data_IF_394550695744
#
_entry.id   IF_394550695744
#
_cell.length_a   1.000
_cell.length_b   1.000
_cell.length_c   1.000
_cell.angle_alpha   90.00
_cell.angle_beta   90.00
_cell.angle_gamma   90.00
#
_symmetry.space_group_name_H-M   'P 1'
#
loop_
_entity.id
_entity.type
_entity.pdbx_description
1 polymer ?
#
# COMPACT_ATOMS: atom_id res chain seq x y z
N UNK A 1 -3.57 6.92 0.88
CA UNK A 1 -4.73 6.14 1.49
C UNK A 1 -5.69 6.57 1.51
N UNK A 2 -6.96 6.47 0.11
CA UNK A 2 -8.07 6.56 0.30
C UNK A 2 -9.07 5.91 0.10
N UNK A 3 -10.45 5.71 0.23
CA UNK A 3 -11.18 4.81 -0.15
C UNK A 3 -11.60 4.53 -0.91
N UNK A 4 -11.49 5.74 -1.99
CA UNK A 4 -12.02 5.58 -3.67
C UNK A 4 -10.53 4.89 -4.38
N UNK A 5 -9.49 4.34 -3.58
CA UNK A 5 -8.57 3.36 -4.07
C UNK A 5 -7.98 2.30 -3.42
N UNK A 6 -8.49 2.37 -2.08
CA UNK A 6 -7.97 1.12 -1.43
C UNK A 6 -9.36 0.32 -2.09
N UNK A 7 -10.87 0.10 -2.18
CA UNK A 7 -11.87 -0.40 -2.75
C UNK A 7 -11.17 -1.27 -3.95
N UNK A 8 -11.12 -0.50 -4.89
CA UNK A 8 -10.33 -0.86 -6.03
C UNK A 8 -9.20 -2.03 -5.60
N UNK A 9 -8.39 -2.16 -5.32
CA UNK A 9 -6.70 -2.61 -5.23
C UNK A 9 -7.21 -3.60 -4.11
N UNK A 10 -8.34 -3.92 -2.88
CA UNK A 10 -9.08 -4.69 -2.86
C UNK A 10 -9.58 -6.02 -3.15
N UNK A 11 -9.97 -5.50 -4.40
CA UNK A 11 -11.16 -6.31 -5.44
C UNK A 11 -10.24 -6.57 -6.56
N UNK A 12 -9.01 -5.91 -6.78
CA UNK A 12 -7.58 -6.37 -7.98
C UNK A 12 -7.19 -7.57 -6.91
N UNK A 13 -6.58 -7.42 -5.70
CA UNK A 13 -5.85 -8.32 -4.93
C UNK A 13 -7.13 -9.66 -4.75
N UNK A 14 -8.30 -9.61 -5.14
CA UNK A 14 -9.38 -10.77 -4.93
C UNK A 14 -8.85 -11.33 -6.63
N UNK A 15 -8.67 -10.81 -7.18
CA UNK A 15 -9.10 -11.21 -8.96
C UNK A 15 -7.35 -11.82 -9.00
N UNK A 16 -6.13 -11.36 -8.06
CA UNK A 16 -5.22 -12.05 -8.67
C UNK A 16 -4.88 -13.43 -7.45
N UNK A 17 -5.62 -13.46 -6.31
CA UNK A 17 -5.47 -14.56 -5.28
C UNK A 17 -6.76 -15.91 -6.43
N UNK A 18 -7.70 -15.33 -7.02
CA UNK A 18 -8.79 -16.42 -7.76
C UNK A 18 -7.86 -17.22 -8.90
N UNK A 19 -6.73 -16.11 -9.37
CA UNK A 19 -6.47 -17.08 -10.23
C UNK A 19 -4.96 -17.63 -10.28
N UNK A 20 -4.81 -17.66 -8.72
CA UNK A 20 -3.73 -18.61 -8.12
C UNK A 20 -2.50 -18.06 -7.84
N UNK A 21 -2.44 -16.82 -7.97
CA UNK A 21 -1.46 -16.01 -7.53
C UNK A 21 -1.03 -15.55 -6.12
N UNK A 22 -0.04 -15.64 -5.70
CA UNK A 22 0.27 -15.22 -3.98
C UNK A 22 0.60 -13.99 -4.19
N UNK A 23 -0.71 -12.84 -3.30
CA UNK A 23 -1.13 -11.96 -3.52
C UNK A 23 -0.56 -11.28 -2.33
N UNK A 24 0.23 -9.91 -2.02
CA UNK A 24 0.47 -9.18 -0.90
C UNK A 24 -0.14 -7.54 -0.91
N UNK A 25 -0.91 -7.07 -0.40
CA UNK A 25 -1.37 -5.87 -0.06
C UNK A 25 -0.16 -5.23 0.68
N UNK A 26 0.44 -4.30 0.73
CA UNK A 26 0.95 -3.18 1.07
C UNK A 26 0.55 -2.52 1.49
N UNK A 27 0.33 -1.85 2.67
CA UNK A 27 -0.92 -0.62 3.55
C UNK A 27 0.23 0.03 4.82
N UNK A 28 -0.48 0.67 5.54
CA UNK A 28 -0.33 0.90 6.75
C UNK A 28 -0.86 0.88 8.09
N UNK A 29 -0.58 0.43 9.35
CA UNK A 29 -1.19 0.03 10.32
C UNK A 29 -2.72 0.47 10.54
N UNK A 30 -2.92 1.84 10.47
CA UNK A 30 -4.84 2.37 10.86
C UNK A 30 -5.49 1.80 9.55
N UNK A 31 -5.10 1.77 7.94
CA UNK A 31 -5.84 1.07 7.37
C UNK A 31 -5.50 -0.13 7.24
N UNK A 32 -4.61 -0.91 7.41
CA UNK A 32 -4.99 -2.28 7.86
C UNK A 32 -6.20 -3.28 7.85
N UNK A 33 -7.06 -3.03 8.88
CA UNK A 33 -8.26 -3.33 9.26
C UNK A 33 -8.84 -3.21 8.19
N UNK A 34 -9.48 -1.74 6.97
CA UNK A 34 -9.79 -2.00 5.94
C UNK A 34 -10.15 -2.83 4.89
N UNK A 35 -8.67 -3.20 4.99
CA UNK A 35 -8.00 -4.23 3.58
C UNK A 35 -8.17 -5.84 4.23
N UNK A 36 -8.00 -5.90 5.60
CA UNK A 36 -8.29 -7.52 5.87
C UNK A 36 -10.06 -7.70 6.40
N UNK A 37 -10.66 -6.45 6.41
CA UNK A 37 -12.48 -6.97 5.99
C UNK A 37 -12.82 -7.05 5.08
N UNK A 38 -12.05 -6.44 4.05
CA UNK A 38 -13.00 -6.35 2.14
C UNK A 38 -11.98 -7.77 2.12
N UNK A 39 -10.63 -7.94 2.25
CA UNK A 39 -10.43 -9.42 1.69
C UNK A 39 -10.97 -10.83 2.87
N UNK A 40 -11.69 -10.66 3.84
CA UNK A 40 -11.85 -11.71 4.05
C UNK A 40 -12.69 -12.54 3.57
N UNK A 41 -13.45 -12.37 2.81
CA UNK A 41 -14.40 -12.78 1.83
C UNK A 41 -13.62 -14.11 1.07
N UNK A 42 -12.40 -13.04 0.67
CA UNK A 42 -11.51 -14.24 -0.68
C UNK A 42 -11.26 -15.50 -0.61
N UNK A 43 -11.35 -15.96 0.75
CA UNK A 43 -10.90 -17.52 1.44
C UNK A 43 -11.88 -18.53 1.15
N UNK A 44 -13.03 -18.31 0.60
CA UNK A 44 -13.93 -19.40 0.28
C UNK A 44 -13.70 -19.35 -1.65
N UNK A 45 -13.48 -18.22 -2.05
CA UNK A 45 -13.58 -18.18 -3.77
C UNK A 45 -12.42 -18.26 -4.39
N UNK A 46 -11.08 -17.60 -3.56
CA UNK A 46 -9.74 -17.96 -4.00
C UNK A 46 -9.00 -19.43 -4.16
N UNK A 47 -9.61 -19.78 -3.88
CA UNK A 47 -9.11 -21.68 -4.05
C UNK A 47 -8.72 -22.07 -2.61
N UNK A 48 -8.75 -21.26 -1.43
CA UNK A 48 -7.98 -21.11 -0.52
C UNK A 48 -6.13 -20.47 -0.40
N UNK A 49 -5.98 -19.41 -1.11
CA UNK A 49 -5.02 -18.64 -1.21
C UNK A 49 -5.36 -17.71 -0.42
N UNK A 50 -5.11 -17.38 0.81
CA UNK A 50 -4.95 -16.03 1.62
C UNK A 50 -4.43 -15.00 0.84
N UNK A 51 -4.63 -13.66 0.81
CA UNK A 51 -4.28 -12.35 0.54
C UNK A 51 -3.40 -11.90 1.62
N UNK A 52 -2.07 -12.04 1.93
CA UNK A 52 -1.49 -11.54 2.63
C UNK A 52 -1.41 -10.06 3.05
N UNK A 53 -1.30 -9.13 3.90
CA UNK A 53 -1.60 -7.57 4.44
C UNK A 53 -0.40 -7.77 4.81
N UNK A 54 0.61 -6.50 4.34
CA UNK A 54 2.10 -5.99 5.09
C UNK A 54 1.77 -4.65 5.73
N UNK A 55 1.93 -4.30 6.75
CA UNK A 55 2.48 -2.67 7.03
C UNK A 55 3.61 -2.08 6.84
N UNK A 56 3.69 -1.07 6.06
CA UNK A 56 4.71 0.06 6.56
C UNK A 56 4.42 1.18 7.51
N UNK A 57 5.16 1.71 8.36
CA UNK A 57 4.57 2.65 8.97
C UNK A 57 4.81 4.15 8.30
N UNK A 58 4.01 4.86 8.56
CA UNK A 58 3.26 5.91 7.57
C UNK A 58 3.96 7.02 8.51
N UNK A 59 4.95 7.70 8.00
CA UNK A 59 5.25 8.93 8.49
C UNK A 59 4.76 10.40 8.43
N UNK A 60 3.73 10.37 9.19
CA UNK A 60 2.81 11.24 9.61
C UNK A 60 3.44 12.53 10.40
N UNK A 61 4.04 12.37 11.32
CA UNK A 61 5.15 13.30 12.33
C UNK A 61 5.76 13.91 11.01
N UNK A 62 6.74 13.16 10.71
CA UNK A 62 7.73 13.73 9.78
C UNK A 62 7.66 14.55 8.64
N UNK A 63 6.45 14.24 8.36
CA UNK A 63 5.88 14.78 7.05
C UNK A 63 4.43 16.48 7.29
N UNK A 64 4.68 16.64 8.53
CA UNK A 64 4.09 17.32 9.65
C UNK A 64 2.49 17.12 9.91
N UNK A 65 2.01 16.09 10.14
CA UNK A 65 0.91 15.66 9.74
C UNK A 65 0.57 15.50 11.65
N UNK A 66 -0.17 15.73 11.91
CA UNK A 66 -0.81 15.38 13.58
C UNK A 66 -0.58 13.33 13.32
N UNK A 67 -0.45 12.99 14.59
CA UNK A 67 0.03 11.27 14.50
C UNK A 67 -1.28 10.57 14.63
N UNK A 68 -1.53 9.71 13.67
CA UNK A 68 -2.09 8.73 13.51
C UNK A 68 -3.19 9.21 11.83
N UNK A 69 -2.64 10.47 11.45
CA UNK A 69 -3.00 10.58 10.08
C UNK A 69 -2.62 9.82 9.33
N UNK A 70 -3.37 8.56 8.85
CA UNK A 70 -2.93 7.48 7.74
C UNK A 70 -3.62 7.63 6.05
N UNK A 71 -5.01 8.28 6.43
CA UNK A 71 -5.44 8.09 5.68
C UNK A 71 -6.00 9.54 5.03
N UNK A 72 -6.08 9.79 3.91
CA UNK A 72 -6.15 11.04 3.25
C UNK A 72 -7.74 11.83 3.76
N UNK A 73 -8.69 10.58 3.42
CA UNK A 73 -10.30 10.64 3.96
C UNK A 73 -10.36 11.51 5.43
N UNK A 74 -9.65 11.10 6.22
CA UNK A 74 -9.32 11.51 7.83
C UNK A 74 -8.93 12.84 7.96
N UNK A 75 -8.49 13.31 7.03
CA UNK A 75 -7.87 14.65 7.04
C UNK A 75 -9.17 15.94 6.78
N UNK A 76 -9.02 16.78 7.48
CA UNK A 76 -9.39 18.25 7.05
C UNK A 76 -8.86 18.59 5.13
N UNK A 77 -10.00 18.74 4.24
CA UNK A 77 -9.91 19.23 3.32
C UNK A 77 -8.82 20.57 2.62
N UNK A 78 -7.54 20.60 3.30
CA UNK A 78 -7.09 21.83 3.53
C UNK A 78 -5.85 21.77 2.36
N UNK A 79 -5.52 22.45 1.40
CA UNK A 79 -4.17 22.11 0.51
C UNK A 79 -3.03 21.66 1.51
N UNK A 80 -2.75 22.27 2.60
CA UNK A 80 -1.59 22.54 3.52
C UNK A 80 -1.41 20.57 3.96
N UNK A 81 -2.64 20.52 4.33
CA UNK A 81 -2.36 19.10 4.76
C UNK A 81 -2.76 17.90 3.84
N UNK A 82 -3.11 18.36 2.71
CA UNK A 82 -2.95 17.16 1.58
C UNK A 82 -1.47 16.65 1.15
N UNK A 83 -0.96 18.20 0.65
CA UNK A 83 0.79 18.61 0.54
C UNK A 83 1.81 17.85 1.94
N UNK A 84 1.28 17.82 2.91
CA UNK A 84 2.08 17.29 3.77
C UNK A 84 1.60 15.61 3.87
N UNK A 85 0.72 15.35 3.55
CA UNK A 85 -0.10 13.72 2.95
C UNK A 85 0.69 13.11 1.85
N UNK A 86 1.28 14.16 0.49
CA UNK A 86 2.02 13.38 -0.19
C UNK A 86 3.26 13.95 0.00
N UNK A 87 3.59 14.44 0.40
CA UNK A 87 5.34 14.32 1.29
C UNK A 87 5.44 12.90 2.36
N UNK A 88 4.40 12.60 2.95
CA UNK A 88 4.55 11.50 3.95
C UNK A 88 4.48 10.18 2.60
N UNK A 89 3.60 10.41 1.72
CA UNK A 89 3.38 9.29 0.64
C UNK A 89 4.52 8.71 -0.05
N UNK A 90 5.71 10.29 -0.59
CA UNK A 90 6.81 10.19 -0.77
C UNK A 90 7.69 9.01 -0.27
N UNK A 91 7.54 9.52 1.28
CA UNK A 91 8.99 8.88 2.11
C UNK A 91 8.59 7.61 2.53
N UNK A 92 7.64 6.91 1.84
CA UNK A 92 7.20 5.42 1.71
C UNK A 92 7.68 4.46 0.74
N UNK A 93 8.74 5.37 0.28
CA UNK A 93 9.95 4.41 -0.88
C UNK A 93 10.94 3.76 -0.46
N UNK A 94 11.50 4.49 0.49
CA UNK A 94 12.31 3.71 1.10
C UNK A 94 11.80 2.22 1.48
N UNK A 95 11.06 2.67 2.49
CA UNK A 95 10.57 0.94 3.79
C UNK A 95 10.01 0.27 2.75
N UNK A 96 9.14 0.49 1.14
CA UNK A 96 8.71 -0.40 0.55
C UNK A 96 10.01 -0.69 -0.37
N UNK A 97 10.64 -0.65 -0.70
CA UNK A 97 12.17 -0.42 -1.69
C UNK A 97 12.64 -2.11 -0.82
N UNK A 98 13.18 -2.06 0.70
CA UNK A 98 13.34 -2.88 1.68
C UNK A 98 12.46 -3.86 1.37
N UNK A 99 11.22 -3.81 1.60
CA UNK A 99 10.25 -5.10 1.37
C UNK A 99 10.31 -5.33 0.07
N UNK A 100 10.62 -4.63 -0.84
CA UNK A 100 10.63 -6.05 -2.19
C UNK A 100 11.84 -6.26 -2.27
N UNK A 101 13.00 -5.77 -1.82
CA UNK A 101 14.13 -7.16 -1.94
C UNK A 101 14.00 -8.38 -1.01
N UNK A 102 13.00 -7.68 0.23
CA UNK A 102 13.03 -9.14 0.91
C UNK A 102 12.06 -9.98 0.15
N UNK A 103 10.99 -9.77 -0.13
CA UNK A 103 10.34 -10.10 -0.75
C UNK A 103 10.37 -10.84 -2.11
N UNK A 104 11.06 -9.74 -2.73
CA UNK A 104 11.41 -10.38 -4.40
C UNK A 104 10.03 -10.51 -5.02
N UNK A 105 9.08 -9.96 -5.35
CA UNK A 105 7.47 -9.78 -6.06
C UNK A 105 7.76 -10.19 -7.38
N UNK A 106 6.98 -10.79 -8.43
CA UNK A 106 7.34 -11.03 -9.47
C UNK A 106 6.49 -10.15 -10.30
N UNK A 107 5.64 -9.03 -9.78
CA UNK A 107 5.23 -7.73 -10.16
C UNK A 107 4.94 -6.86 -8.87
N UNK A 108 5.08 -5.42 -8.95
CA UNK A 108 4.26 -4.54 -7.96
C UNK A 108 3.59 -4.22 -9.09
N UNK A 109 2.26 -3.43 -8.48
CA UNK A 109 1.29 -2.95 -8.46
C UNK A 109 0.51 -1.61 -7.88
N UNK A 110 0.97 -0.33 -7.97
CA UNK A 110 1.28 0.93 -7.43
C UNK A 110 -0.15 2.04 -7.75
N UNK A 111 -0.31 2.86 -6.79
CA UNK A 111 -1.32 3.31 -7.25
C UNK A 111 -0.22 4.52 -7.69
N UNK A 112 -1.57 5.49 -8.76
CA UNK A 112 -0.66 6.86 -9.48
C UNK A 112 -0.44 7.63 -8.99
N UNK A 113 -0.66 8.06 -7.51
CA UNK A 113 -0.24 8.63 -6.70
C UNK A 113 1.57 8.58 -5.78
N UNK A 114 2.06 7.37 -6.50
CA UNK A 114 3.23 7.41 -5.91
C UNK A 114 4.23 7.65 -6.73
N UNK A 115 4.88 8.99 -6.53
CA UNK A 115 5.93 8.98 -8.41
C UNK A 115 7.12 8.31 -8.11
N UNK A 116 7.59 7.72 -6.47
CA UNK A 116 8.55 7.12 -7.62
C UNK A 116 8.11 5.43 -8.11
N UNK A 117 7.07 5.36 -7.93
CA UNK A 117 6.90 3.60 -9.01
C UNK A 117 7.48 3.58 -10.14
N UNK A 118 8.33 4.64 -10.87
CA UNK A 118 8.76 4.57 -12.00
C UNK A 118 9.65 3.68 -12.41
N UNK A 119 10.49 3.43 -10.95
CA UNK A 119 11.47 3.00 -10.94
C UNK A 119 11.21 1.04 -11.28
N UNK A 120 12.25 0.96 -12.34
CA UNK A 120 12.14 -0.73 -12.92
C UNK A 120 12.25 -1.46 -11.53
N UNK A 121 11.79 -2.52 -11.03
CA UNK A 121 12.59 -3.63 -10.01
C UNK A 121 13.94 -4.21 -9.94
N UNK A 122 14.37 -3.73 -11.23
CA UNK A 122 15.73 -4.65 -11.70
C UNK A 122 16.62 -3.49 -10.80
N UNK A 123 16.22 -2.44 -10.20
CA UNK A 123 16.96 -1.36 -10.57
C UNK A 123 17.29 -1.34 -8.77
N UNK A 124 16.41 -2.06 -8.14
CA UNK A 124 16.70 -1.87 -6.84
C UNK A 124 17.97 -2.77 -6.37
N UNK A 125 18.08 -3.91 -7.02
CA UNK A 125 19.29 -4.52 -6.89
C UNK A 125 21.04 -4.05 -7.33
N UNK A 126 20.92 -2.85 -7.69
CA UNK A 126 21.95 -1.80 -7.88
C UNK A 126 22.42 -0.38 -6.90
N UNK A 127 21.50 -0.78 -5.59
CA UNK A 127 21.56 0.46 -4.40
C UNK A 127 22.12 -0.22 -3.49
N UNK A 128 23.30 -1.09 -3.05
CA UNK A 128 24.50 -0.99 -1.73
C UNK A 128 25.54 -0.15 -2.01
#
# INVERSE_FOLDING_TARGET
MAHGHMIPVSDMAKLFAAQGVKTTIITTPLNAPTFSKATRSSKTNSGGIEIEIKTIKFPSQEAGLPEGCENLDSLPPTPVLADSFFKAAGLLQEPLERLLLEDQPTCLVADMFFPWQLMPLQNLAYRD
#
